data_IF_945077559379
#
_entry.id   IF_945077559379
#
_cell.length_a   1.000
_cell.length_b   1.000
_cell.length_c   1.000
_cell.angle_alpha   90.00
_cell.angle_beta   90.00
_cell.angle_gamma   90.00
#
_symmetry.space_group_name_H-M   'P 1'
#
loop_
_entity.id
_entity.type
_entity.pdbx_description
1 polymer ?
#
# COMPACT_ATOMS: atom_id res chain seq x y z
N UNK A 1 21.71 -65.39 12.91
CA UNK A 1 21.80 -64.81 14.53
C UNK A 1 20.78 -63.45 14.75
N UNK A 2 19.81 -64.00 15.67
CA UNK A 2 18.61 -63.69 15.59
C UNK A 2 18.60 -62.34 16.76
N UNK A 3 19.68 -62.32 17.36
CA UNK A 3 19.94 -61.34 17.96
C UNK A 3 20.42 -59.44 18.13
N UNK A 4 21.40 -59.84 16.58
CA UNK A 4 21.77 -58.65 16.05
C UNK A 4 21.19 -57.63 15.76
N UNK A 5 19.91 -58.30 15.48
CA UNK A 5 18.39 -57.66 14.41
C UNK A 5 17.50 -57.18 15.10
N UNK A 6 17.61 -57.91 16.81
CA UNK A 6 16.83 -56.87 17.56
C UNK A 6 17.68 -55.81 18.47
N UNK A 7 18.66 -56.21 18.33
CA UNK A 7 19.72 -54.46 19.05
C UNK A 7 19.99 -53.58 18.12
N UNK A 8 19.76 -53.78 16.60
CA UNK A 8 20.03 -52.99 15.89
C UNK A 8 19.00 -51.83 15.72
N UNK A 9 17.36 -52.92 15.79
CA UNK A 9 16.03 -52.54 15.76
C UNK A 9 15.79 -51.32 17.23
N UNK A 10 16.25 -52.04 18.70
CA UNK A 10 16.02 -51.36 19.64
C UNK A 10 17.10 -49.65 19.66
N UNK A 11 18.05 -49.57 18.95
CA UNK A 11 18.78 -48.57 18.45
C UNK A 11 18.32 -47.67 17.53
N UNK A 12 17.77 -47.72 16.69
CA UNK A 12 17.03 -47.05 15.71
C UNK A 12 15.47 -46.69 15.99
N UNK A 13 15.08 -47.43 17.37
CA UNK A 13 13.79 -46.72 18.17
C UNK A 13 14.38 -45.91 18.91
N UNK A 14 15.03 -46.35 19.39
CA UNK A 14 15.92 -44.67 20.37
C UNK A 14 16.08 -43.77 20.02
N UNK A 15 16.69 -43.78 18.52
CA UNK A 15 17.06 -42.69 17.25
C UNK A 15 16.06 -41.82 17.40
N UNK A 16 15.01 -42.33 16.66
CA UNK A 16 13.40 -41.97 16.16
C UNK A 16 12.92 -41.04 16.98
N UNK A 17 12.88 -41.67 18.35
CA UNK A 17 12.68 -40.79 20.13
C UNK A 17 13.01 -39.53 20.03
N UNK A 18 14.05 -39.98 20.06
CA UNK A 18 14.91 -38.91 19.96
C UNK A 18 14.64 -37.39 19.37
N UNK A 19 14.67 -37.63 18.24
CA UNK A 19 14.57 -36.65 17.21
C UNK A 19 13.03 -36.34 16.94
N UNK A 20 12.10 -36.96 17.06
CA UNK A 20 10.62 -36.62 17.39
C UNK A 20 10.70 -35.70 18.54
N UNK A 21 11.40 -36.16 19.97
CA UNK A 21 11.68 -34.82 20.68
C UNK A 21 12.21 -33.90 20.33
N UNK A 22 12.71 -33.60 20.08
CA UNK A 22 14.04 -32.51 19.41
C UNK A 22 12.82 -31.59 18.46
N UNK A 23 12.39 -32.33 17.47
CA UNK A 23 11.59 -31.63 16.35
C UNK A 23 10.84 -30.85 16.94
N UNK A 24 9.73 -31.44 17.82
CA UNK A 24 8.24 -31.30 18.87
C UNK A 24 8.82 -29.41 19.38
N UNK A 25 10.11 -29.63 20.23
CA UNK A 25 10.83 -28.99 20.76
C UNK A 25 11.26 -27.83 19.98
N UNK A 26 11.87 -28.08 18.82
CA UNK A 26 12.32 -27.00 17.91
C UNK A 26 11.12 -26.02 17.44
N UNK A 27 9.84 -26.97 17.34
CA UNK A 27 8.41 -26.09 16.13
C UNK A 27 7.64 -25.41 17.59
N UNK A 28 7.53 -25.73 18.85
CA UNK A 28 6.95 -25.16 20.26
C UNK A 28 7.79 -24.12 20.25
N UNK A 29 9.37 -24.00 20.25
CA UNK A 29 10.04 -23.07 20.39
C UNK A 29 9.71 -21.75 19.55
N UNK A 30 10.07 -22.31 18.17
CA UNK A 30 9.13 -21.52 17.44
C UNK A 30 8.10 -20.59 17.09
N UNK A 31 7.42 -21.45 17.38
CA UNK A 31 5.72 -20.92 17.57
C UNK A 31 5.82 -19.92 18.91
N UNK A 32 6.52 -20.25 19.73
CA UNK A 32 6.65 -19.06 20.97
C UNK A 32 7.34 -17.90 20.67
N UNK A 33 8.42 -17.74 19.82
CA UNK A 33 9.12 -16.70 19.40
C UNK A 33 8.50 -16.34 18.44
N UNK A 34 7.55 -16.86 17.38
CA UNK A 34 6.78 -15.80 16.14
C UNK A 34 5.65 -15.00 17.18
N UNK A 35 5.39 -15.48 18.20
CA UNK A 35 3.68 -14.67 18.98
C UNK A 35 4.50 -13.39 19.77
N UNK A 36 5.60 -12.47 19.15
CA UNK A 36 5.90 -11.25 20.07
C UNK A 36 5.46 -10.17 19.56
N UNK A 37 4.21 -9.54 20.24
CA UNK A 37 3.48 -8.30 19.90
C UNK A 37 3.77 -6.72 19.80
N UNK A 38 5.64 -7.45 19.89
CA UNK A 38 6.43 -5.84 19.73
C UNK A 38 6.81 -6.20 18.11
N UNK A 39 7.36 -7.36 17.79
CA UNK A 39 7.90 -7.65 16.20
C UNK A 39 6.59 -7.14 15.15
N UNK A 40 5.38 -7.16 15.83
CA UNK A 40 4.36 -6.73 14.73
C UNK A 40 4.36 -5.21 15.15
N UNK A 41 4.73 -4.45 16.25
CA UNK A 41 4.31 -3.25 16.52
C UNK A 41 5.40 -2.58 15.79
N UNK A 42 6.55 -3.01 15.85
CA UNK A 42 7.69 -2.87 14.90
C UNK A 42 7.53 -2.79 13.39
N UNK A 43 7.08 -3.59 12.93
CA UNK A 43 6.89 -3.74 11.40
C UNK A 43 5.44 -2.66 11.13
N UNK A 44 4.56 -2.35 11.63
CA UNK A 44 3.66 -1.35 11.80
C UNK A 44 3.97 0.04 12.03
N UNK A 45 4.99 0.46 12.91
CA UNK A 45 5.55 1.60 12.90
C UNK A 45 6.73 1.77 11.86
N UNK A 46 7.08 0.82 11.08
CA UNK A 46 8.09 0.82 9.68
C UNK A 46 7.08 0.87 8.60
N UNK A 47 5.79 0.79 8.70
CA UNK A 47 5.04 0.91 7.57
C UNK A 47 4.50 2.59 7.46
N UNK A 48 3.93 2.82 8.67
CA UNK A 48 3.83 4.04 9.23
C UNK A 48 4.89 5.34 8.55
N UNK A 49 6.16 5.12 9.53
CA UNK A 49 7.26 5.62 8.90
C UNK A 49 7.80 5.87 7.70
N UNK A 50 7.31 4.53 6.82
CA UNK A 50 7.45 4.52 5.57
C UNK A 50 6.29 5.79 4.58
N UNK A 51 5.65 5.32 4.88
CA UNK A 51 4.17 6.07 4.02
C UNK A 51 4.76 7.95 4.65
N UNK A 52 4.64 8.19 5.87
CA UNK A 52 5.49 9.70 6.40
C UNK A 52 6.10 10.53 5.34
N UNK A 53 7.04 8.81 5.06
CA UNK A 53 8.90 9.74 4.08
C UNK A 53 8.35 9.86 2.58
N UNK A 54 7.15 9.08 2.31
CA UNK A 54 6.89 8.99 1.11
C UNK A 54 5.91 10.28 0.48
N UNK A 55 5.35 10.17 1.55
CA UNK A 55 4.56 11.90 1.32
C UNK A 55 5.14 13.32 1.81
N UNK A 56 6.56 13.43 2.42
CA UNK A 56 7.87 14.50 2.73
C UNK A 56 8.33 14.27 1.57
N UNK A 57 8.55 12.92 0.70
CA UNK A 57 9.12 12.76 -0.71
C UNK A 57 8.81 13.70 -1.51
N UNK A 58 7.45 13.40 -1.64
CA UNK A 58 6.31 13.87 -2.81
C UNK A 58 6.10 15.66 -2.78
N UNK A 59 6.18 15.86 -1.42
CA UNK A 59 6.02 17.64 -0.67
C UNK A 59 7.44 17.78 -1.17
N UNK A 60 8.48 17.08 -0.89
CA UNK A 60 9.73 17.69 -1.53
C UNK A 60 10.00 17.63 -3.06
N UNK A 61 9.87 16.72 -3.60
CA UNK A 61 9.79 16.65 -5.15
C UNK A 61 8.73 17.75 -5.62
N UNK A 62 8.11 18.42 -5.36
CA UNK A 62 7.08 18.75 -5.87
C UNK A 62 7.25 20.41 -4.79
N UNK A 63 8.36 20.70 -4.95
CA UNK A 63 8.67 22.46 -4.33
C UNK A 63 8.89 23.14 -6.19
N UNK A 64 7.63 23.72 -6.27
CA UNK A 64 7.73 24.48 -7.42
C UNK A 64 8.85 25.41 -7.75
N UNK A 65 9.34 25.89 -6.85
CA UNK A 65 10.92 26.74 -7.18
C UNK A 65 11.94 25.46 -7.27
N UNK A 66 11.93 24.24 -7.85
CA UNK A 66 12.83 23.55 -8.29
C UNK A 66 11.91 23.12 -9.29
N UNK A 67 11.03 22.39 -9.98
CA UNK A 67 10.21 21.87 -10.80
C UNK A 67 9.94 22.11 -12.01
N UNK A 68 10.20 23.85 -12.15
CA UNK A 68 8.82 24.55 -13.30
C UNK A 68 8.56 23.77 -14.59
N UNK A 69 9.51 23.16 -14.82
CA UNK A 69 8.42 22.04 -15.87
C UNK A 69 7.91 20.93 -15.80
N UNK A 70 8.24 20.65 -14.52
CA UNK A 70 6.62 19.79 -14.16
C UNK A 70 5.43 20.55 -13.55
N UNK A 71 5.41 21.97 -13.03
CA UNK A 71 4.64 22.13 -12.94
C UNK A 71 4.13 23.05 -14.27
N UNK A 72 4.81 23.42 -15.08
CA UNK A 72 3.92 23.96 -16.72
C UNK A 72 3.65 22.36 -17.20
N UNK A 73 4.09 21.43 -17.03
CA UNK A 73 3.39 20.12 -17.45
C UNK A 73 2.15 19.78 -16.91
N UNK A 74 1.98 19.55 -15.70
CA UNK A 74 1.08 20.02 -14.63
C UNK A 74 0.06 20.71 -15.01
N UNK A 75 0.15 21.83 -15.43
CA UNK A 75 -0.51 23.49 -15.58
C UNK A 75 -1.28 22.90 -17.13
N UNK A 76 -0.72 22.42 -18.31
CA UNK A 76 -0.89 22.47 -19.72
C UNK A 76 -1.86 20.87 -19.64
N UNK A 77 -1.57 19.65 -18.77
CA UNK A 77 -2.30 18.65 -18.58
C UNK A 77 -4.00 18.71 -18.29
N UNK A 78 -3.90 19.60 -17.38
CA UNK A 78 -5.02 19.88 -16.58
C UNK A 78 -5.96 21.02 -17.57
N UNK A 79 -4.86 21.94 -18.29
CA UNK A 79 -6.02 22.75 -19.04
C UNK A 79 -6.13 22.10 -20.69
N UNK A 80 -5.61 20.97 -20.72
CA UNK A 80 -5.94 19.93 -22.01
C UNK A 80 -7.30 19.18 -21.57
N UNK A 81 -7.09 18.71 -20.73
CA UNK A 81 -8.17 18.18 -19.73
C UNK A 81 -9.66 18.67 -19.62
N UNK A 82 -9.57 20.08 -19.18
CA UNK A 82 -10.99 20.97 -18.87
C UNK A 82 -11.18 21.45 -20.90
N UNK A 83 -10.56 21.73 -21.36
CA UNK A 83 -10.83 22.06 -22.83
C UNK A 83 -11.20 20.89 -23.43
N UNK A 84 -11.02 19.53 -23.67
CA UNK A 84 -11.46 18.23 -24.15
C UNK A 84 -12.99 17.89 -22.96
N UNK A 85 -13.01 18.22 -21.91
CA UNK A 85 -14.32 18.12 -21.28
C UNK A 85 -15.42 18.89 -22.02
N UNK A 86 -14.97 20.35 -21.99
CA UNK A 86 -15.85 21.31 -22.61
C UNK A 86 -16.45 21.19 -23.91
N UNK A 87 -15.54 20.50 -24.75
CA UNK A 87 -16.13 19.68 -25.95
C UNK A 87 -16.81 18.42 -26.17
N UNK A 88 -17.41 17.72 -24.92
CA UNK A 88 -18.04 16.54 -24.32
C UNK A 88 -17.29 15.57 -24.80
N UNK A 89 -15.86 15.68 -25.35
CA UNK A 89 -14.78 14.41 -25.31
C UNK A 89 -14.40 14.06 -23.94
N UNK A 90 -15.27 12.64 -23.16
CA UNK A 90 -14.81 12.98 -22.05
C UNK A 90 -13.65 11.98 -21.96
N UNK A 91 -13.02 11.18 -22.79
CA UNK A 91 -12.17 10.38 -22.74
C UNK A 91 -10.85 10.80 -22.72
N UNK A 92 -10.49 11.47 -23.69
CA UNK A 92 -9.60 12.61 -23.99
C UNK A 92 -9.41 13.20 -22.48
N UNK A 93 -10.43 13.96 -21.97
CA UNK A 93 -10.36 15.03 -20.96
C UNK A 93 -9.58 14.53 -19.46
N UNK A 94 -10.21 12.78 -19.31
CA UNK A 94 -10.02 12.29 -18.61
C UNK A 94 -8.64 11.44 -18.41
N UNK A 95 -8.01 11.69 -19.92
CA UNK A 95 -6.36 11.00 -20.14
C UNK A 95 -5.62 12.32 -19.54
N UNK A 96 -5.73 13.45 -19.89
CA UNK A 96 -5.09 14.42 -19.66
C UNK A 96 -4.95 14.79 -18.15
N UNK A 97 -6.32 14.39 -17.43
CA UNK A 97 -6.19 14.67 -15.74
C UNK A 97 -5.67 13.18 -15.34
N UNK A 98 -5.03 12.03 -15.78
CA UNK A 98 -4.59 11.02 -15.45
C UNK A 98 -3.35 11.39 -15.46
N UNK A 99 -2.96 11.71 -16.56
CA UNK A 99 -1.64 12.49 -16.96
C UNK A 99 -1.00 13.45 -15.00
N UNK A 100 -2.20 14.69 -15.57
CA UNK A 100 -1.93 15.46 -14.47
C UNK A 100 -1.70 15.35 -13.06
N UNK A 101 -2.51 13.95 -12.92
CA UNK A 101 -2.38 13.26 -11.24
C UNK A 101 -0.95 12.55 -11.19
N UNK A 102 -0.37 12.09 -12.33
CA UNK A 102 0.90 11.17 -12.16
C UNK A 102 2.14 12.23 -11.60
N UNK A 103 1.56 14.30 -12.41
CA UNK A 103 3.26 14.29 -12.31
C UNK A 103 3.16 15.39 -10.80
N UNK A 104 1.32 15.19 -10.11
CA UNK A 104 1.50 16.27 -8.92
C UNK A 104 2.17 15.24 -7.49
N UNK A 105 2.67 15.83 -6.46
CA UNK A 105 3.29 15.74 -5.57
C UNK A 105 2.36 14.65 -4.59
N UNK A 106 1.48 15.50 -4.25
CA UNK A 106 -0.30 15.08 -3.43
C UNK A 106 -1.27 15.27 -4.81
N UNK A 107 -1.60 13.68 -4.94
CA UNK A 107 -3.14 13.05 -5.77
C UNK A 107 -4.26 13.67 -4.71
N UNK A 108 -3.96 12.73 -3.40
CA UNK A 108 -4.90 12.76 -2.83
C UNK A 108 -5.80 14.22 -2.97
N UNK A 109 -4.93 15.41 -2.49
CA UNK A 109 -5.94 17.00 -2.66
C UNK A 109 -6.55 17.00 -3.81
N UNK A 110 -5.31 17.32 -4.96
CA UNK A 110 -5.89 17.10 -6.19
C UNK A 110 -7.49 16.41 -7.10
N UNK A 111 -7.33 14.77 -6.08
CA UNK A 111 -8.46 14.39 -6.24
C UNK A 111 -9.38 14.84 -5.43
N UNK A 112 -9.75 15.56 -4.86
CA UNK A 112 -10.21 16.21 -3.43
C UNK A 112 -11.04 16.99 -4.57
N UNK A 113 -10.66 18.15 -4.94
CA UNK A 113 -10.38 19.24 -5.58
C UNK A 113 -11.42 18.90 -7.22
N UNK A 114 -11.10 17.73 -7.91
CA UNK A 114 -11.45 17.36 -9.05
C UNK A 114 -12.98 16.81 -8.41
N UNK A 115 -12.99 15.93 -7.34
CA UNK A 115 -14.58 15.40 -7.23
C UNK A 115 -15.30 16.56 -7.02
N UNK A 116 -14.70 17.48 -6.72
CA UNK A 116 -15.94 19.03 -6.41
C UNK A 116 -16.16 19.73 -7.98
N UNK A 117 -15.19 19.81 -9.08
CA UNK A 117 -15.24 20.36 -10.08
C UNK A 117 -15.82 19.44 -11.14
N UNK A 118 -15.56 18.16 -10.70
CA UNK A 118 -15.67 17.35 -12.19
C UNK A 118 -17.70 16.97 -12.26
N UNK A 119 -18.09 16.30 -12.97
CA UNK A 119 -18.82 16.16 -13.06
C UNK A 119 -18.81 14.01 -12.48
N UNK A 120 -19.84 13.84 -11.64
CA UNK A 120 -19.70 12.31 -10.90
C UNK A 120 -19.50 11.42 -12.28
N UNK A 121 -19.47 11.27 -13.43
CA UNK A 121 -19.53 10.57 -14.83
C UNK A 121 -17.75 10.40 -15.21
N UNK A 122 -17.65 11.85 -15.55
CA UNK A 122 -16.01 11.72 -15.37
C UNK A 122 -15.14 11.47 -14.04
N UNK A 123 -15.82 11.81 -13.18
CA UNK A 123 -14.95 11.22 -11.73
C UNK A 123 -14.68 9.42 -11.74
N UNK A 124 -15.68 8.95 -12.23
CA UNK A 124 -15.67 7.91 -11.67
C UNK A 124 -15.18 7.33 -13.10
N UNK A 125 -14.77 7.41 -14.49
CA UNK A 125 -14.09 6.96 -15.44
C UNK A 125 -12.52 7.54 -14.74
N UNK A 126 -11.94 8.93 -14.59
CA UNK A 126 -11.07 8.78 -13.89
C UNK A 126 -10.40 7.35 -12.89
N UNK A 127 -11.62 7.64 -12.01
CA UNK A 127 -10.96 6.62 -11.08
C UNK A 127 -10.65 5.21 -11.31
N UNK A 128 -11.28 4.97 -12.72
CA UNK A 128 -11.01 3.66 -13.24
C UNK A 128 -9.94 3.34 -13.81
N UNK A 129 -9.42 4.61 -14.89
CA UNK A 129 -8.00 4.72 -15.11
C UNK A 129 -6.76 4.56 -14.44
N UNK A 130 -6.90 4.96 -13.04
CA UNK A 130 -5.74 5.64 -12.09
C UNK A 130 -6.43 4.78 -10.74
N UNK A 131 -6.07 3.13 -10.73
CA UNK A 131 -6.97 2.72 -9.57
C UNK A 131 -5.95 2.49 -8.12
N UNK A 132 -4.88 2.35 -8.22
CA UNK A 132 -3.35 2.71 -7.91
C UNK A 132 -3.85 3.71 -6.37
N UNK A 133 -3.75 4.97 -7.20
CA UNK A 133 -4.00 6.20 -6.83
C UNK A 133 -5.55 6.12 -5.89
N UNK A 134 -6.75 5.72 -6.22
CA UNK A 134 -7.55 5.27 -5.64
C UNK A 134 -7.95 4.36 -4.66
N UNK A 135 -6.99 3.07 -4.55
CA UNK A 135 -7.11 2.99 -3.45
C UNK A 135 -6.68 3.03 -2.71
N UNK A 136 -5.47 4.10 -2.51
CA UNK A 136 -4.91 5.10 -1.15
C UNK A 136 -5.68 5.90 -0.49
N UNK A 137 -6.54 6.60 -1.91
CA UNK A 137 -7.70 7.77 -1.38
C UNK A 137 -8.74 7.28 -0.73
N UNK A 138 -9.31 5.69 -0.98
CA UNK A 138 -10.12 5.36 -0.09
C UNK A 138 -9.59 4.56 0.88
N UNK A 139 -8.57 4.00 1.55
CA UNK A 139 -7.92 3.91 2.63
C UNK A 139 -7.89 4.70 3.33
N UNK A 140 -7.13 6.05 2.96
CA UNK A 140 -6.80 7.13 3.76
C UNK A 140 -8.22 8.00 3.94
N UNK A 141 -9.43 8.08 3.35
CA UNK A 141 -11.03 8.58 3.56
C UNK A 141 -11.37 7.65 4.80
N UNK A 142 -11.17 6.10 4.87
CA UNK A 142 -11.50 4.94 5.53
C UNK A 142 -11.18 4.25 6.60
N UNK A 143 -9.84 5.72 6.98
CA UNK A 143 -8.97 5.84 8.05
C UNK A 143 -9.45 6.92 8.89
N UNK A 144 -9.79 7.73 8.28
CA UNK A 144 -10.30 9.13 8.52
C UNK A 144 -11.99 9.06 9.51
N UNK A 145 -12.69 8.19 8.42
CA UNK A 145 -14.13 7.94 9.25
C UNK A 145 -13.91 7.12 10.63
N UNK A 146 -13.19 6.31 10.45
CA UNK A 146 -12.88 5.42 11.96
C UNK A 146 -12.36 5.86 13.22
N UNK A 147 -11.72 7.04 12.64
CA UNK A 147 -11.22 8.18 13.88
C UNK A 147 -12.40 9.37 14.88
N UNK A 148 -13.68 9.25 14.19
CA UNK A 148 -14.91 10.45 14.33
C UNK A 148 -15.73 9.55 15.60
N UNK A 149 -15.55 7.81 15.70
CA UNK A 149 -16.69 7.62 16.01
C UNK A 149 -16.14 6.58 17.76
N UNK A 150 -15.31 7.88 18.57
CA UNK A 150 -15.34 7.71 20.09
C UNK A 150 -16.21 8.81 20.80
N UNK A 151 -17.83 7.86 21.50
CA UNK A 151 -18.32 8.88 21.84
C UNK A 151 -18.04 9.08 23.13
N UNK A 152 -17.86 10.33 23.45
CA UNK A 152 -17.54 11.34 24.91
C UNK A 152 -18.88 10.70 25.97
#
# INVERSE_FOLDING_TARGET
MPGVRTVLGLLAALTACGAVAFFGYCVYFDRKRRGDPAFKRRLREKRRAQQQKAEGRGAQLWDPAKNEKLQELFLQEVQMGEFWLSRGEHQMGVEHLSNALLVCGQPQELLKVFKHTLPPKVFEMLLHKIPLICQQFEADMNEQECLEDDPD
#
